data_IF_846018465654
#
_entry.id   IF_846018465654
#
_cell.length_a   1.000
_cell.length_b   1.000
_cell.length_c   1.000
_cell.angle_alpha   90.00
_cell.angle_beta   90.00
_cell.angle_gamma   90.00
#
_symmetry.space_group_name_H-M   'P 1'
#
loop_
_entity.id
_entity.type
_entity.pdbx_description
1 polymer ?
#
# COMPACT_ATOMS: atom_id res chain seq x y z
N UNK A 1 -11.03 0.56 7.30
CA UNK A 1 -10.64 0.70 6.09
C UNK A 1 -12.06 0.01 5.51
N UNK A 2 -12.68 0.51 4.07
CA UNK A 2 -13.64 0.28 3.96
C UNK A 2 -13.68 -1.34 2.86
N UNK A 3 -14.86 -1.88 3.27
CA UNK A 3 -14.54 -3.08 2.19
C UNK A 3 -15.46 -2.68 0.88
N UNK A 4 -15.19 -2.89 -0.63
CA UNK A 4 -15.83 -3.29 -0.93
C UNK A 4 -15.51 -3.99 -2.34
N UNK A 5 -16.72 -4.67 -2.36
CA UNK A 5 -16.32 -5.73 -3.11
C UNK A 5 -15.38 -6.18 -4.57
N UNK A 6 -15.25 -4.96 -5.15
CA UNK A 6 -14.06 -5.24 -6.54
C UNK A 6 -12.47 -5.01 -5.93
N UNK A 7 -12.77 -4.96 -4.73
CA UNK A 7 -11.31 -4.96 -4.12
C UNK A 7 -10.93 -6.59 -3.20
N UNK A 8 -12.09 -7.03 -3.52
CA UNK A 8 -11.81 -8.35 -2.73
C UNK A 8 -10.56 -8.92 -2.39
N UNK A 9 -9.59 -9.31 -3.75
CA UNK A 9 -8.67 -9.77 -3.83
C UNK A 9 -7.62 -9.29 -3.08
N UNK A 10 -7.40 -8.11 -3.20
CA UNK A 10 -6.62 -6.80 -2.50
C UNK A 10 -6.87 -6.68 -0.97
N UNK A 11 -7.94 -6.64 -0.30
CA UNK A 11 -8.28 -6.59 0.45
C UNK A 11 -8.21 -8.08 1.40
N UNK A 12 -8.27 -9.41 0.69
CA UNK A 12 -7.82 -10.62 1.20
C UNK A 12 -6.47 -10.57 1.08
N UNK A 13 -5.39 -9.76 0.66
CA UNK A 13 -4.06 -9.91 0.77
C UNK A 13 -3.87 -9.09 1.85
N UNK A 14 -4.33 -7.72 2.45
CA UNK A 14 -3.83 -6.94 2.87
C UNK A 14 -4.44 -7.48 4.44
N UNK A 15 -5.31 -8.18 4.63
CA UNK A 15 -5.68 -8.73 5.77
C UNK A 15 -4.46 -9.74 6.38
N UNK A 16 -4.04 -10.86 5.15
CA UNK A 16 -3.09 -11.55 5.41
C UNK A 16 -1.98 -10.79 5.58
N UNK A 17 -1.39 -9.21 5.33
CA UNK A 17 -0.54 -9.00 5.73
C UNK A 17 -0.67 -8.55 7.30
N UNK A 18 -1.61 -8.39 7.82
CA UNK A 18 -1.98 -7.87 9.39
C UNK A 18 -2.02 -8.80 10.29
N UNK A 19 -2.38 -10.21 9.48
CA UNK A 19 -2.30 -11.42 10.84
C UNK A 19 -0.94 -11.85 11.25
N UNK A 20 -1.29 -12.02 12.51
CA UNK A 20 -0.23 -12.20 14.10
C UNK A 20 0.79 -13.16 12.82
N UNK A 21 1.74 -12.96 13.49
CA UNK A 21 3.06 -14.52 13.42
C UNK A 21 3.00 -14.81 14.44
N UNK A 22 2.22 -16.57 14.42
CA UNK A 22 2.24 -16.70 15.58
C UNK A 22 3.26 -17.77 16.47
N UNK A 23 3.93 -17.78 17.49
CA UNK A 23 5.44 -18.32 18.39
C UNK A 23 5.04 -20.14 17.71
N UNK A 24 4.00 -20.54 16.95
CA UNK A 24 3.88 -21.82 17.02
C UNK A 24 4.71 -22.13 15.23
N UNK A 25 4.57 -21.12 14.47
CA UNK A 25 5.02 -21.11 13.13
C UNK A 25 6.62 -21.38 13.73
N UNK A 26 7.49 -22.34 12.71
CA UNK A 26 8.90 -23.17 13.01
C UNK A 26 9.78 -21.54 12.15
N UNK A 27 9.23 -20.82 11.35
CA UNK A 27 9.61 -19.76 10.73
C UNK A 27 9.30 -18.19 11.92
N UNK A 28 8.98 -17.99 12.51
CA UNK A 28 8.83 -17.30 13.00
C UNK A 28 10.41 -16.83 14.07
N UNK A 29 11.27 -17.85 14.37
CA UNK A 29 12.31 -17.39 15.18
C UNK A 29 13.29 -17.15 14.28
N UNK A 30 13.30 -17.58 12.95
CA UNK A 30 14.14 -16.17 11.67
C UNK A 30 13.78 -15.02 12.18
N UNK A 31 12.47 -14.93 11.40
CA UNK A 31 11.61 -13.15 11.73
C UNK A 31 12.02 -12.78 13.13
N UNK A 32 11.96 -13.27 14.23
CA UNK A 32 12.35 -12.32 15.67
C UNK A 32 13.99 -12.39 15.71
N UNK A 33 14.35 -13.39 14.90
CA UNK A 33 16.31 -12.89 15.21
C UNK A 33 16.87 -11.71 14.18
N UNK A 34 16.03 -11.59 12.89
CA UNK A 34 16.03 -10.19 12.15
C UNK A 34 15.57 -9.16 12.74
N UNK A 35 14.57 -9.26 13.13
CA UNK A 35 14.08 -7.78 13.83
C UNK A 35 14.54 -7.29 15.40
N UNK A 36 14.72 -8.19 15.83
CA UNK A 36 15.77 -8.19 17.06
C UNK A 36 16.97 -7.13 17.01
N UNK A 37 17.77 -7.67 15.56
CA UNK A 37 18.95 -6.92 15.20
C UNK A 37 18.58 -6.01 14.56
N UNK A 38 16.90 -5.51 13.75
CA UNK A 38 17.14 -4.33 12.99
C UNK A 38 16.80 -3.55 14.21
N UNK A 39 16.11 -3.94 14.89
CA UNK A 39 15.22 -2.59 16.21
C UNK A 39 16.52 -2.53 17.39
N UNK A 40 17.36 -3.07 17.24
CA UNK A 40 18.19 -3.14 18.83
C UNK A 40 18.90 -1.43 19.06
N UNK A 41 18.93 -0.92 17.55
CA UNK A 41 19.47 0.46 17.68
C UNK A 41 18.72 1.56 17.38
N UNK A 42 17.03 0.72 17.69
CA UNK A 42 16.33 2.00 17.20
C UNK A 42 15.73 2.49 18.70
N UNK A 43 15.57 3.85 18.95
CA UNK A 43 14.76 4.52 20.01
C UNK A 43 13.35 4.27 19.92
N UNK A 44 12.68 3.51 20.85
CA UNK A 44 11.00 3.64 21.17
C UNK A 44 10.29 2.83 21.41
N UNK A 45 9.09 2.58 21.52
CA UNK A 45 8.35 1.25 21.89
C UNK A 45 9.14 -0.04 21.07
N UNK A 46 9.93 -0.69 21.94
CA UNK A 46 10.61 -2.14 21.12
C UNK A 46 9.41 -3.18 21.21
N UNK A 47 8.71 -2.97 21.60
CA UNK A 47 7.86 -4.51 21.75
C UNK A 47 6.63 -4.06 20.41
N UNK A 48 6.27 -2.59 19.92
CA UNK A 48 5.54 -2.36 19.01
C UNK A 48 6.09 -2.32 17.51
N UNK A 49 7.48 -1.91 17.78
CA UNK A 49 8.33 -1.99 16.86
C UNK A 49 8.76 -3.61 16.30
N UNK A 50 8.87 -4.76 17.18
CA UNK A 50 9.29 -6.21 17.05
C UNK A 50 7.77 -6.26 16.53
N UNK A 51 6.71 -6.37 16.85
CA UNK A 51 5.20 -6.87 16.09
C UNK A 51 5.29 -6.03 14.71
N UNK A 52 5.55 -5.27 14.46
CA UNK A 52 5.32 -4.41 13.06
C UNK A 52 6.68 -4.93 12.40
N UNK A 53 7.68 -5.05 12.75
CA UNK A 53 8.95 -5.46 11.81
C UNK A 53 8.76 -6.75 11.50
N UNK A 54 7.85 -7.75 12.45
CA UNK A 54 8.11 -9.39 12.21
C UNK A 54 7.11 -9.70 10.92
N UNK A 55 6.22 -8.57 11.02
CA UNK A 55 5.26 -8.61 10.12
C UNK A 55 5.52 -8.64 8.80
N UNK A 56 6.29 -7.33 8.24
CA UNK A 56 6.57 -6.65 7.43
C UNK A 56 8.06 -8.00 6.98
N UNK A 57 8.83 -8.39 7.57
CA UNK A 57 10.30 -8.96 7.10
C UNK A 57 8.93 -10.47 6.59
N UNK A 58 7.76 -10.33 7.11
CA UNK A 58 7.52 -12.18 6.51
C UNK A 58 6.27 -11.82 5.52
N UNK A 59 6.00 -10.24 5.66
CA UNK A 59 4.88 -9.99 4.04
C UNK A 59 6.17 -9.56 2.74
N UNK A 60 7.37 -9.05 3.23
CA UNK A 60 8.49 -9.08 2.22
C UNK A 60 8.69 -10.36 1.78
N UNK A 61 9.17 -11.44 2.40
CA UNK A 61 8.86 -12.63 1.81
C UNK A 61 10.70 -13.41 1.29
N UNK A 62 11.63 -13.29 2.13
CA UNK A 62 12.96 -13.17 1.24
C UNK A 62 13.28 -14.45 2.01
N UNK A 63 12.78 -15.07 3.30
CA UNK A 63 13.33 -15.80 4.12
C UNK A 63 13.07 -17.66 3.62
N UNK A 64 11.87 -17.77 3.38
CA UNK A 64 11.63 -19.62 3.26
C UNK A 64 10.68 -19.36 2.23
N UNK A 65 11.62 -19.88 1.04
CA UNK A 65 11.22 -20.40 -0.31
C UNK A 65 9.61 -21.20 -0.23
N UNK A 66 9.35 -22.15 0.53
CA UNK A 66 8.24 -22.86 0.86
C UNK A 66 7.14 -22.34 1.52
N UNK A 67 7.08 -20.93 1.32
CA UNK A 67 6.44 -20.02 1.71
C UNK A 67 5.66 -19.44 0.68
N UNK A 68 3.95 -19.51 0.83
CA UNK A 68 3.08 -18.28 0.01
C UNK A 68 3.79 -17.05 -0.07
N UNK A 69 4.35 -16.70 0.41
CA UNK A 69 5.10 -14.83 0.70
C UNK A 69 6.06 -14.83 -0.06
N UNK A 70 6.97 -15.83 0.02
CA UNK A 70 8.09 -16.15 -1.21
C UNK A 70 8.14 -15.36 -2.55
N UNK A 71 9.30 -14.64 -2.53
CA UNK A 71 9.40 -13.89 -3.83
C UNK A 71 8.00 -13.23 -4.31
N UNK A 72 7.94 -11.96 -3.83
CA UNK A 72 6.49 -11.35 -4.19
C UNK A 72 6.11 -10.88 -5.42
N UNK A 73 5.51 -10.64 -5.86
CA UNK A 73 5.10 -10.11 -7.46
C UNK A 73 5.08 -8.33 -7.18
N UNK A 74 4.97 -8.11 -7.89
CA UNK A 74 5.08 -6.46 -8.47
C UNK A 74 3.77 -6.02 -7.82
N UNK A 75 2.65 -6.73 -8.00
CA UNK A 75 1.30 -6.23 -7.44
C UNK A 75 1.40 -6.27 -5.95
N UNK A 76 1.31 -7.82 -5.47
CA UNK A 76 2.34 -7.69 -4.09
C UNK A 76 2.65 -6.97 -3.35
N UNK A 77 3.80 -6.45 -3.94
CA UNK A 77 5.02 -5.18 -3.36
C UNK A 77 3.73 -3.92 -3.20
N UNK A 78 3.13 -3.75 -4.17
CA UNK A 78 2.35 -2.40 -4.45
C UNK A 78 1.02 -2.56 -3.02
N UNK A 79 0.57 -3.90 -2.88
CA UNK A 79 -0.52 -3.86 -1.76
C UNK A 79 0.01 -3.63 -0.68
N UNK A 80 1.25 -4.22 -0.21
CA UNK A 80 2.25 -3.95 0.81
C UNK A 80 2.59 -2.74 1.03
N UNK A 81 3.79 -1.93 0.07
CA UNK A 81 3.21 -0.73 0.42
C UNK A 81 2.40 0.04 0.98
N UNK A 82 1.05 -0.78 0.51
CA UNK A 82 -0.45 0.18 1.18
C UNK A 82 -0.64 -0.02 2.54
N UNK A 83 -0.37 -1.17 2.83
CA UNK A 83 -0.16 -1.49 4.29
C UNK A 83 0.81 -1.26 5.05
N UNK A 84 2.30 -0.56 4.32
CA UNK A 84 3.11 0.14 5.22
C UNK A 84 2.94 1.76 5.55
N UNK A 85 2.14 2.28 4.74
CA UNK A 85 1.75 3.63 4.69
C UNK A 85 0.03 3.72 5.80
N UNK A 86 -0.55 2.48 5.85
CA UNK A 86 -1.72 2.80 7.11
C UNK A 86 -1.48 2.29 8.17
N UNK A 87 -0.37 1.54 8.58
CA UNK A 87 0.25 0.96 9.64
C UNK A 87 1.56 2.14 9.92
N UNK A 88 2.06 2.46 9.40
CA UNK A 88 3.20 3.73 9.87
C UNK A 88 2.78 5.25 10.19
N UNK A 89 1.31 5.37 10.46
CA UNK A 89 1.06 6.39 10.74
C UNK A 89 0.74 6.39 12.10
N UNK A 90 1.46 5.86 13.46
CA UNK A 90 1.16 5.90 14.70
C UNK A 90 2.23 5.78 15.31
N UNK A 91 3.80 6.02 14.69
CA UNK A 91 4.42 6.34 15.75
C UNK A 91 5.94 6.75 15.36
N UNK A 92 6.99 7.83 16.30
CA UNK A 92 8.06 7.82 15.68
C UNK A 92 9.08 6.42 15.25
N UNK A 93 9.99 7.14 14.39
CA UNK A 93 11.26 6.11 14.14
C UNK A 93 10.70 4.94 13.35
N UNK A 94 9.77 4.68 13.12
CA UNK A 94 9.09 3.05 11.71
C UNK A 94 9.87 3.52 10.58
N UNK A 95 10.13 4.59 10.32
CA UNK A 95 10.62 5.05 8.80
C UNK A 95 12.40 3.94 8.62
N UNK A 96 13.42 4.50 9.45
CA UNK A 96 14.27 3.93 9.48
C UNK A 96 14.48 2.15 10.30
N UNK A 97 13.16 1.68 10.93
CA UNK A 97 13.23 0.34 11.01
C UNK A 97 12.46 -0.67 9.22
N UNK A 98 11.58 -0.01 8.73
CA UNK A 98 11.28 -0.15 6.93
C UNK A 98 12.21 -0.21 6.36
N UNK A 99 13.43 0.87 6.37
CA UNK A 99 14.45 0.75 5.42
C UNK A 99 15.40 -0.32 5.97
N UNK A 100 15.48 -0.38 7.13
CA UNK A 100 16.20 -1.94 7.24
C UNK A 100 15.62 -2.66 6.73
N UNK A 101 14.39 -3.23 6.99
CA UNK A 101 13.55 -4.14 6.49
C UNK A 101 13.62 -4.75 4.89
N UNK A 102 14.08 -3.52 4.06
CA UNK A 102 14.62 -3.40 2.88
C UNK A 102 15.59 -4.16 2.81
N UNK A 103 16.50 -3.24 3.41
CA UNK A 103 18.00 -3.80 3.02
C UNK A 103 18.39 -5.47 3.82
N UNK A 104 17.88 -6.42 4.94
CA UNK A 104 17.58 -7.30 5.00
C UNK A 104 16.81 -8.03 3.53
N UNK A 105 15.84 -7.19 3.37
CA UNK A 105 15.13 -8.50 2.21
C UNK A 105 16.60 -8.43 0.34
N UNK A 106 16.51 -7.22 0.36
CA UNK A 106 17.73 -7.01 -0.33
C UNK A 106 18.50 -8.15 -0.76
N UNK A 107 19.66 -7.65 0.68
CA UNK A 107 20.69 -8.80 0.90
C UNK A 107 20.53 -10.16 0.68
N UNK A 108 19.31 -10.83 1.24
CA UNK A 108 18.79 -12.17 1.03
C UNK A 108 18.23 -12.66 -0.13
N UNK A 109 17.82 -11.78 -0.62
CA UNK A 109 17.36 -11.83 -2.51
C UNK A 109 18.28 -11.96 -3.24
N UNK A 110 19.52 -11.34 -3.51
CA UNK A 110 20.61 -11.39 -3.79
C UNK A 110 21.58 -12.60 -3.44
N UNK A 111 21.48 -12.69 -2.14
CA UNK A 111 22.20 -14.00 -2.12
C UNK A 111 21.64 -15.37 -2.43
N UNK A 112 20.13 -15.09 -3.00
CA UNK A 112 19.44 -16.33 -3.57
C UNK A 112 19.34 -15.85 -5.03
N UNK A 113 19.84 -15.44 -5.85
CA UNK A 113 20.08 -14.62 -7.22
C UNK A 113 18.70 -14.55 -7.39
N UNK A 114 17.90 -13.87 -6.57
CA UNK A 114 16.42 -13.13 -7.32
C UNK A 114 16.58 -12.16 -7.52
N UNK A 115 14.93 -11.62 -8.62
CA UNK A 115 14.94 -10.33 -8.94
C UNK A 115 14.40 -9.86 -7.46
N UNK A 116 14.96 -8.30 -7.13
CA UNK A 116 13.92 -7.31 -6.45
C UNK A 116 13.20 -7.02 -7.14
N UNK A 117 12.00 -7.44 -6.49
CA UNK A 117 10.33 -6.89 -6.71
C UNK A 117 10.23 -6.09 -6.09
N UNK A 118 9.96 -5.54 -4.94
CA UNK A 118 9.84 -4.55 -4.04
C UNK A 118 11.00 -3.77 -3.75
N UNK A 119 11.24 -2.96 -3.69
CA UNK A 119 11.77 -1.96 -2.93
C UNK A 119 11.72 -0.78 -2.31
N UNK A 120 12.60 -0.43 -1.16
CA UNK A 120 12.27 0.90 -0.63
C UNK A 120 12.06 2.44 -1.40
N UNK A 121 12.95 2.46 -2.16
CA UNK A 121 13.11 3.86 -2.99
C UNK A 121 11.90 3.88 -3.72
N UNK A 122 10.99 2.95 -4.14
CA UNK A 122 9.73 2.57 -4.55
C UNK A 122 8.45 3.06 -3.75
N UNK A 123 8.58 2.30 -2.39
CA UNK A 123 7.89 2.83 -1.38
C UNK A 123 8.27 4.82 -0.78
N UNK A 124 9.20 5.00 -0.81
CA UNK A 124 9.36 6.41 -1.17
C UNK A 124 9.45 7.13 -1.83
N UNK A 125 9.98 6.98 -2.82
CA UNK A 125 9.78 8.35 -3.86
C UNK A 125 8.49 8.25 -4.85
N UNK A 126 7.62 7.09 -5.62
CA UNK A 126 6.89 6.90 -5.95
C UNK A 126 5.41 6.77 -5.33
N UNK A 127 5.52 7.05 -3.93
CA UNK A 127 4.47 5.89 -2.99
C UNK A 127 3.10 6.83 -2.83
N UNK A 128 3.20 7.80 -1.66
CA UNK A 128 1.81 8.80 -1.44
C UNK A 128 1.03 9.28 -2.59
N UNK A 129 1.99 9.51 -3.82
CA UNK A 129 1.29 9.81 -5.10
C UNK A 129 0.53 9.08 -6.09
N UNK A 130 1.92 7.83 -5.89
CA UNK A 130 0.96 6.63 -7.08
C UNK A 130 -0.02 6.11 -6.39
N UNK A 131 -0.26 5.97 -5.02
CA UNK A 131 -1.19 5.10 -4.41
C UNK A 131 -2.30 6.26 -4.59
N UNK A 132 -2.32 7.31 -4.22
CA UNK A 132 -3.22 8.39 -4.46
C UNK A 132 -3.91 8.20 -5.89
N UNK A 133 -3.12 8.04 -6.96
CA UNK A 133 -3.73 8.43 -8.18
C UNK A 133 -3.67 6.65 -8.37
N UNK A 134 -3.47 5.57 -8.13
CA UNK A 134 -4.11 4.03 -8.08
C UNK A 134 -5.36 4.36 -7.55
N UNK A 135 -5.85 4.74 -6.30
CA UNK A 135 -6.98 4.87 -5.74
C UNK A 135 -7.95 5.78 -6.75
N UNK A 136 -8.02 6.59 -7.39
CA UNK A 136 -7.73 7.55 -8.34
C UNK A 136 -8.38 6.94 -9.99
N UNK A 137 -7.35 5.53 -9.83
CA UNK A 137 -7.66 4.78 -11.33
C UNK A 137 -8.69 4.08 -11.05
N UNK A 138 -8.93 3.03 -9.72
CA UNK A 138 -9.82 2.26 -9.44
C UNK A 138 -11.06 2.76 -9.17
N UNK A 139 -11.19 4.24 -9.30
CA UNK A 139 -12.62 4.75 -9.06
C UNK A 139 -12.87 5.36 -11.08
N UNK A 140 -11.85 5.69 -11.71
CA UNK A 140 -12.04 5.39 -12.97
C UNK A 140 -12.69 4.17 -14.32
N UNK A 141 -11.96 3.31 -13.47
CA UNK A 141 -11.84 1.48 -14.27
C UNK A 141 -13.68 0.58 -13.51
N UNK A 142 -14.26 1.27 -12.37
CA UNK A 142 -15.25 0.97 -11.78
C UNK A 142 -16.30 1.99 -11.95
N UNK A 143 -15.98 2.98 -12.78
CA UNK A 143 -17.53 3.92 -12.72
C UNK A 143 -18.64 3.93 -12.84
N UNK A 144 -18.69 2.38 -13.60
CA UNK A 144 -20.02 2.67 -14.65
C UNK A 144 -20.89 1.51 -13.43
N UNK A 145 -20.21 0.93 -12.45
CA UNK A 145 -20.53 0.01 -11.49
C UNK A 145 -20.92 1.14 -10.23
N UNK A 146 -20.39 1.89 -10.02
CA UNK A 146 -20.91 2.59 -8.88
C UNK A 146 -21.67 3.78 -9.65
N UNK A 147 -21.46 3.94 -10.83
CA UNK A 147 -22.96 5.10 -11.40
C UNK A 147 -24.62 4.18 -10.76
N UNK A 148 -23.82 2.59 -11.69
CA UNK A 148 -25.34 1.95 -11.20
C UNK A 148 -25.98 1.88 -9.49
N UNK A 149 -24.58 1.22 -8.87
CA UNK A 149 -25.40 1.21 -7.42
C UNK A 149 -25.72 2.68 -6.85
N UNK A 150 -24.68 3.69 -6.90
CA UNK A 150 -24.82 5.15 -6.76
C UNK A 150 -26.72 5.69 -7.04
N UNK A 151 -26.97 5.12 -8.38
CA UNK A 151 -28.71 5.39 -9.20
C UNK A 151 -29.75 4.75 -8.34
N UNK A 152 -29.60 3.52 -8.16
CA UNK A 152 -30.23 2.03 -7.53
C UNK A 152 -30.78 2.99 -6.02
N UNK A 153 -31.94 2.67 -6.17
CA UNK A 153 -33.00 2.89 -4.80
C UNK A 153 -32.53 2.07 -3.82
N UNK A 154 -32.68 0.91 -3.75
CA UNK A 154 -32.29 -0.13 -2.62
C UNK A 154 -31.23 -0.94 -2.21
N UNK A 155 -30.28 -0.52 -2.97
CA UNK A 155 -28.67 -1.17 -2.92
C UNK A 155 -28.24 -0.84 -1.28
N UNK A 156 -27.97 -1.50 -0.64
CA UNK A 156 -27.69 -1.26 1.15
C UNK A 156 -26.44 -1.25 0.76
N UNK A 157 -25.39 -1.45 -0.19
CA UNK A 157 -24.07 -0.52 0.07
C UNK A 157 -24.03 0.75 -0.29
N UNK A 158 -25.04 1.22 -1.09
CA UNK A 158 -24.90 2.75 -1.38
C UNK A 158 -23.96 3.79 -0.02
N UNK A 159 -24.40 3.79 1.02
CA UNK A 159 -23.25 4.47 1.95
C UNK A 159 -21.79 4.45 1.92
N UNK A 160 -21.58 3.18 1.59
CA UNK A 160 -20.13 2.62 1.25
C UNK A 160 -19.75 2.96 0.47
N UNK A 161 -20.00 3.03 -1.44
CA UNK A 161 -19.74 3.37 -2.41
C UNK A 161 -19.92 5.04 -2.50
N UNK A 162 -20.85 5.85 -1.59
CA UNK A 162 -20.51 7.08 -1.45
C UNK A 162 -19.57 7.89 -0.67
N UNK A 163 -19.04 7.16 0.06
CA UNK A 163 -17.88 7.27 1.20
C UNK A 163 -16.81 7.00 -0.05
N UNK A 164 -16.39 6.10 -0.80
CA UNK A 164 -15.34 5.83 -1.12
C UNK A 164 -15.17 7.03 -2.26
N UNK A 165 -16.10 7.19 -3.10
CA UNK A 165 -16.38 8.47 -3.76
C UNK A 165 -15.71 10.17 -2.78
N UNK A 166 -16.13 10.33 -2.10
CA UNK A 166 -15.78 10.94 -1.30
C UNK A 166 -14.21 10.96 -0.71
N UNK A 167 -13.24 10.12 -0.36
CA UNK A 167 -12.29 9.41 -0.17
C UNK A 167 -11.36 9.59 -1.47
N UNK A 168 -11.96 9.80 -2.89
CA UNK A 168 -11.49 9.91 -3.97
C UNK A 168 -11.38 11.57 -3.90
N UNK A 169 -12.09 11.99 -3.96
CA UNK A 169 -12.20 13.43 -3.64
C UNK A 169 -11.32 14.10 -2.93
N UNK A 170 -11.23 13.97 -1.80
CA UNK A 170 -9.86 14.28 -0.84
C UNK A 170 -8.56 13.70 -1.46
N UNK A 171 -8.58 13.07 -2.17
CA UNK A 171 -7.10 12.77 -2.89
C UNK A 171 -6.86 13.74 -3.57
N UNK A 172 -7.77 13.32 -4.75
CA UNK A 172 -7.86 14.13 -5.94
C UNK A 172 -7.49 16.11 -6.12
N UNK A 173 -8.12 16.48 -4.98
CA UNK A 173 -8.37 18.50 -4.80
C UNK A 173 -6.84 18.35 -4.26
N UNK A 174 -6.12 17.81 -3.13
CA UNK A 174 -4.30 18.60 -2.76
C UNK A 174 -3.78 17.97 -4.01
N UNK A 175 -3.81 16.67 -4.81
CA UNK A 175 -3.15 16.22 -5.52
C UNK A 175 -3.07 17.47 -7.17
N UNK A 176 -4.33 17.58 -7.13
CA UNK A 176 -4.73 18.54 -8.25
C UNK A 176 -3.75 19.52 -7.95
N UNK A 177 -3.58 20.35 -6.75
CA UNK A 177 -3.66 21.23 -6.60
C UNK A 177 -1.58 21.48 -6.31
N UNK A 178 -1.09 20.48 -5.44
CA UNK A 178 0.79 20.32 -5.93
C UNK A 178 1.08 20.33 -7.07
N UNK A 179 0.20 19.21 -8.07
CA UNK A 179 0.78 18.70 -9.55
C UNK A 179 0.51 19.70 -10.79
N UNK A 180 -0.23 20.28 -10.56
CA UNK A 180 -1.42 20.77 -12.00
C UNK A 180 -1.72 22.17 -12.25
N UNK A 181 -1.57 22.80 -11.02
CA UNK A 181 -2.08 24.17 -10.66
C UNK A 181 -1.28 24.90 -11.80
N UNK A 182 -0.05 24.76 -11.56
CA UNK A 182 1.05 25.78 -12.91
C UNK A 182 1.39 25.07 -14.59
N UNK A 183 1.05 25.39 -15.32
CA UNK A 183 1.63 25.30 -16.22
C UNK A 183 2.84 24.48 -16.62
N UNK A 184 4.23 25.15 -15.77
CA UNK A 184 5.21 24.82 -15.78
C UNK A 184 4.94 23.33 -14.99
N UNK A 185 4.58 23.26 -13.80
CA UNK A 185 4.36 21.64 -13.40
C UNK A 185 3.60 20.77 -13.68
N UNK A 186 2.23 20.67 -14.47
CA UNK A 186 1.90 20.25 -15.45
C UNK A 186 2.98 19.88 -16.91
N UNK A 187 3.79 20.47 -16.80
CA UNK A 187 4.71 19.63 -17.51
C UNK A 187 5.68 18.98 -17.49
N UNK A 188 6.06 19.43 -15.94
CA UNK A 188 6.89 18.40 -15.17
C UNK A 188 6.73 16.98 -14.80
N UNK A 189 4.91 17.13 -14.47
CA UNK A 189 4.09 15.97 -14.22
C UNK A 189 2.90 15.72 -15.33
N UNK A 190 3.40 16.09 -16.46
CA UNK A 190 2.33 15.54 -17.04
C UNK A 190 1.83 13.85 -17.11
N UNK A 191 2.03 13.40 -17.17
CA UNK A 191 1.68 11.60 -16.53
C UNK A 191 0.49 11.48 -15.31
N UNK A 192 0.96 12.52 -14.42
CA UNK A 192 0.20 12.76 -13.28
C UNK A 192 -1.30 13.15 -13.15
N UNK A 193 -0.70 14.36 -13.96
CA UNK A 193 -2.03 15.47 -14.66
C UNK A 193 -2.75 14.71 -15.54
N UNK A 194 -2.71 13.39 -16.22
CA UNK A 194 -3.17 13.32 -17.36
C UNK A 194 -4.61 12.37 -16.41
N UNK A 195 -3.76 11.37 -15.64
CA UNK A 195 -4.83 10.49 -14.73
C UNK A 195 -5.65 11.54 -13.71
N UNK A 196 -4.82 12.48 -13.44
CA UNK A 196 -5.83 12.91 -12.48
C UNK A 196 -7.06 14.23 -13.62
N UNK A 197 -6.57 14.29 -14.48
CA UNK A 197 -8.04 14.61 -15.91
C UNK A 197 -8.60 13.39 -15.81
N UNK A 198 -8.38 12.11 -16.23
CA UNK A 198 -9.87 11.34 -16.44
C UNK A 198 -10.58 11.14 -15.22
N UNK A 199 -9.67 10.92 -13.89
CA UNK A 199 -10.40 10.42 -12.82
C UNK A 199 -11.75 12.43 -12.83
N UNK A 200 -11.34 13.22 -12.77
CA UNK A 200 -12.40 14.28 -13.23
C UNK A 200 -13.20 14.12 -14.24
N UNK A 201 -13.20 13.46 -15.58
CA UNK A 201 -14.07 13.63 -17.11
C UNK A 201 -14.45 12.13 -16.07
N UNK A 202 -13.85 11.18 -15.70
CA UNK A 202 -15.15 9.67 -14.85
C UNK A 202 -16.32 10.62 -13.77
N UNK A 203 -15.81 11.46 -12.80
CA UNK A 203 -16.67 12.10 -11.54
C UNK A 203 -17.21 12.91 -12.09
N UNK A 204 -17.51 13.26 -13.71
CA UNK A 204 -18.66 14.19 -14.13
C UNK A 204 -20.32 13.35 -14.71
N UNK A 205 -19.82 12.00 -14.88
CA UNK A 205 -20.67 11.23 -14.94
C UNK A 205 -22.16 11.48 -14.05
N UNK A 206 -21.22 11.71 -12.68
CA UNK A 206 -22.31 11.87 -11.75
C UNK A 206 -22.95 12.81 -10.96
N UNK A 207 -23.29 14.20 -12.02
CA UNK A 207 -23.25 15.34 -12.36
C UNK A 207 -24.25 15.68 -13.35
#
# INVERSE_FOLDING_TARGET
LFQYPFLDSVWNTYMKFDKPVLNTDTNNTVYDNACHQIISHLNGDVKNHKTYCVKLIRNLGHYYTDTNYFDPTYERCNILYNWLYHSSKSEKNIDNMIEKCFIDYNDQMEGKRKILKCSYDSYKNMYLDKMKLNILNLFNYNTEILRKTLMDADDSNKTRYRNFVCECLKIYKPMKEKYCFRQEQRQKHEKICLELDQFNNAYKIFY
#
